data_IF_532501692503
#
_entry.id   IF_532501692503
#
_cell.length_a   1.000
_cell.length_b   1.000
_cell.length_c   1.000
_cell.angle_alpha   90.00
_cell.angle_beta   90.00
_cell.angle_gamma   90.00
#
_symmetry.space_group_name_H-M   'P 1'
#
loop_
_entity.id
_entity.type
_entity.pdbx_description
1 polymer ?
#
# COMPACT_ATOMS: atom_id res chain seq x y z
N UNK A 1 63.21 -21.85 -37.39
CA UNK A 1 62.49 -21.43 -36.44
C UNK A 1 61.00 -20.74 -36.76
N UNK A 2 60.24 -21.72 -36.59
CA UNK A 2 58.60 -21.28 -37.23
C UNK A 2 57.78 -21.00 -35.47
N UNK A 3 57.40 -19.85 -35.27
CA UNK A 3 56.72 -19.55 -33.56
C UNK A 3 55.34 -19.72 -34.46
N UNK A 4 54.78 -20.55 -34.10
CA UNK A 4 53.33 -21.04 -33.47
C UNK A 4 52.74 -20.17 -32.86
N UNK A 5 51.99 -19.00 -33.01
CA UNK A 5 50.86 -18.25 -32.63
C UNK A 5 49.68 -19.14 -32.46
N UNK A 6 49.50 -19.49 -31.08
CA UNK A 6 48.84 -20.19 -30.41
C UNK A 6 47.34 -18.93 -30.07
N UNK A 7 46.73 -18.78 -30.85
CA UNK A 7 44.98 -17.59 -30.73
C UNK A 7 43.95 -18.60 -29.81
N UNK A 8 43.88 -18.21 -28.65
CA UNK A 8 43.12 -18.50 -27.59
C UNK A 8 41.56 -17.91 -27.95
N UNK A 9 40.94 -18.22 -28.64
CA UNK A 9 39.52 -17.88 -28.99
C UNK A 9 38.55 -18.21 -27.50
N UNK A 10 38.47 -16.82 -26.75
CA UNK A 10 37.33 -16.57 -25.49
C UNK A 10 36.19 -16.51 -26.02
N UNK A 11 35.73 -17.86 -26.04
CA UNK A 11 33.73 -17.63 -26.81
C UNK A 11 33.34 -17.54 -24.32
N UNK A 12 32.88 -16.15 -25.19
CA UNK A 12 32.34 -15.72 -24.31
C UNK A 12 30.72 -15.96 -24.30
N UNK A 13 30.28 -16.97 -23.75
CA UNK A 13 28.84 -17.24 -23.59
C UNK A 13 28.11 -16.29 -23.64
N UNK A 14 27.42 -15.55 -23.76
CA UNK A 14 26.54 -14.44 -23.15
C UNK A 14 25.53 -15.40 -23.03
N UNK A 15 25.11 -15.66 -22.00
CA UNK A 15 23.80 -16.43 -21.83
C UNK A 15 23.01 -15.32 -21.86
N UNK A 16 22.38 -15.33 -22.80
CA UNK A 16 20.90 -14.86 -23.08
C UNK A 16 20.16 -15.67 -22.50
N UNK A 17 19.74 -14.85 -21.65
CA UNK A 17 18.52 -15.18 -21.09
C UNK A 17 17.32 -15.12 -21.71
N UNK A 18 16.42 -16.27 -22.05
CA UNK A 18 15.75 -16.34 -23.14
C UNK A 18 14.47 -15.88 -22.45
N UNK A 19 14.13 -14.29 -22.45
CA UNK A 19 12.92 -14.16 -21.99
C UNK A 19 11.35 -15.08 -22.22
N UNK A 20 11.09 -15.25 -21.34
CA UNK A 20 9.98 -16.73 -21.75
C UNK A 20 8.76 -15.11 -22.06
N UNK A 21 8.48 -15.48 -23.37
CA UNK A 21 7.09 -14.55 -23.50
C UNK A 21 5.94 -14.69 -22.41
N UNK A 22 5.58 -13.79 -21.81
CA UNK A 22 4.59 -13.61 -20.92
C UNK A 22 3.56 -14.74 -20.84
N UNK A 23 3.28 -15.46 -19.99
CA UNK A 23 1.84 -15.95 -20.29
C UNK A 23 0.56 -15.07 -20.67
N UNK A 24 0.12 -15.56 -21.78
CA UNK A 24 -0.96 -14.69 -22.08
C UNK A 24 -1.93 -13.90 -21.58
N UNK A 25 -2.86 -14.93 -20.32
CA UNK A 25 -3.37 -15.48 -19.39
C UNK A 25 -2.89 -14.14 -18.19
N UNK A 26 -2.00 -14.41 -17.87
CA UNK A 26 -0.99 -13.33 -16.71
C UNK A 26 -1.15 -11.75 -17.40
N UNK A 27 -0.32 -11.39 -18.36
CA UNK A 27 -0.72 -10.34 -19.56
C UNK A 27 -1.93 -9.19 -19.60
N UNK A 28 -2.86 -10.86 -19.53
CA UNK A 28 -4.72 -10.04 -19.50
C UNK A 28 -5.07 -9.52 -18.29
N UNK A 29 -4.44 -9.90 -17.07
CA UNK A 29 -4.73 -9.62 -15.96
C UNK A 29 -3.77 -9.07 -15.48
N UNK A 30 -2.84 -8.49 -15.61
CA UNK A 30 -2.13 -7.62 -15.51
C UNK A 30 -2.72 -6.11 -15.95
N UNK A 31 -3.04 -6.15 -17.14
CA UNK A 31 -4.04 -5.25 -17.68
C UNK A 31 -5.33 -4.51 -16.81
N UNK A 32 -6.16 -5.47 -16.43
CA UNK A 32 -7.12 -5.59 -15.78
C UNK A 32 -7.13 -5.10 -14.46
N UNK A 33 -5.50 -5.15 -13.38
CA UNK A 33 -5.21 -4.74 -12.71
C UNK A 33 -4.87 -3.24 -12.54
N UNK A 34 -5.61 -2.39 -11.54
CA UNK A 34 -4.70 -0.92 -11.69
C UNK A 34 -3.37 -1.01 -10.87
N UNK A 35 -2.60 -0.54 -10.84
CA UNK A 35 -1.32 -0.13 -10.62
C UNK A 35 -0.32 -1.30 -11.05
N UNK A 36 1.00 -1.05 -11.12
CA UNK A 36 1.94 -1.46 -11.62
C UNK A 36 2.65 -2.37 -10.26
N UNK A 37 3.63 -3.20 -10.26
CA UNK A 37 4.45 -3.80 -9.18
C UNK A 37 5.86 -3.06 -9.50
N UNK A 38 6.31 -1.97 -8.35
CA UNK A 38 7.65 -1.49 -8.54
C UNK A 38 8.52 -2.17 -7.88
N UNK A 39 10.12 -2.16 -7.92
CA UNK A 39 10.71 -2.79 -7.42
C UNK A 39 11.82 -2.00 -6.66
N UNK A 40 11.63 -2.80 -4.99
CA UNK A 40 11.98 -1.96 -3.44
C UNK A 40 13.24 -2.97 -3.49
N UNK A 41 14.35 -2.14 -3.32
CA UNK A 41 15.33 -3.01 -3.42
C UNK A 41 16.29 -3.15 -2.10
N UNK A 42 16.99 -4.65 -2.13
CA UNK A 42 17.40 -5.11 -0.68
C UNK A 42 18.18 -3.69 -0.17
N UNK A 43 18.22 -4.23 0.91
CA UNK A 43 18.92 -2.93 1.92
C UNK A 43 18.74 -3.57 3.46
N UNK A 44 18.78 -1.95 4.56
CA UNK A 44 18.82 -2.63 5.29
C UNK A 44 18.58 -1.11 6.54
N UNK A 45 17.32 -1.05 7.64
CA UNK A 45 17.54 0.30 8.30
C UNK A 45 17.56 -0.18 9.91
N UNK A 46 17.64 0.90 10.83
CA UNK A 46 17.40 0.69 11.97
C UNK A 46 16.49 0.81 12.53
N UNK A 47 16.30 -0.26 13.13
CA UNK A 47 14.44 0.08 14.34
C UNK A 47 14.95 0.73 15.78
N UNK A 48 14.35 1.35 16.57
CA UNK A 48 14.29 1.48 18.02
C UNK A 48 13.54 1.52 18.75
N UNK A 49 13.89 -0.12 19.47
CA UNK A 49 13.07 -0.76 20.96
C UNK A 49 13.72 -0.33 22.07
N UNK A 50 12.39 0.44 22.50
CA UNK A 50 13.38 1.06 23.69
C UNK A 50 14.30 2.21 23.48
N UNK A 51 15.57 1.92 24.48
CA UNK A 51 16.82 2.31 24.24
C UNK A 51 17.86 1.51 23.27
N UNK A 52 17.41 0.87 22.70
CA UNK A 52 18.14 -0.47 21.70
C UNK A 52 17.96 0.06 20.31
N UNK A 53 18.87 0.34 19.29
CA UNK A 53 18.72 0.46 17.95
C UNK A 53 19.00 -1.06 17.81
N UNK A 54 18.43 -1.61 16.60
CA UNK A 54 18.50 -2.81 16.36
C UNK A 54 18.56 -2.54 14.68
N UNK A 55 19.51 -3.04 13.59
CA UNK A 55 19.25 -2.93 12.69
C UNK A 55 18.41 -4.25 11.76
N UNK A 56 17.30 -4.07 10.57
CA UNK A 56 16.43 -4.88 9.92
C UNK A 56 17.08 -4.74 8.47
N UNK A 57 17.58 -6.32 8.27
CA UNK A 57 17.86 -6.19 6.76
C UNK A 57 16.37 -6.88 6.14
N UNK A 58 16.29 -6.26 4.34
CA UNK A 58 15.28 -6.49 4.07
C UNK A 58 15.39 -6.48 2.74
N UNK A 59 14.79 -7.64 1.98
CA UNK A 59 15.28 -8.64 0.79
C UNK A 59 14.40 -7.46 -0.38
N UNK A 60 15.19 -7.24 -1.62
CA UNK A 60 14.52 -7.34 -2.82
C UNK A 60 13.10 -7.83 -2.54
N UNK A 61 12.11 -7.07 -3.24
CA UNK A 61 10.20 -7.43 -3.25
C UNK A 61 9.90 -6.26 -4.37
N UNK A 62 8.84 -6.59 -5.02
CA UNK A 62 8.17 -6.13 -5.55
C UNK A 62 6.75 -5.28 -4.57
N UNK A 63 6.40 -4.22 -4.66
CA UNK A 63 5.37 -3.34 -4.08
C UNK A 63 4.12 -3.20 -5.21
N UNK A 64 3.05 -3.07 -5.02
CA UNK A 64 2.07 -2.48 -5.81
C UNK A 64 2.50 -1.16 -5.63
N UNK A 65 2.39 -0.37 -7.07
CA UNK A 65 2.78 0.92 -6.98
C UNK A 65 1.20 2.13 -5.64
N UNK A 66 0.41 2.02 -5.95
CA UNK A 66 -1.14 2.18 -5.42
C UNK A 66 -1.77 1.14 -3.99
N UNK A 67 -2.26 1.67 -3.59
CA UNK A 67 -3.44 0.64 -2.81
C UNK A 67 -4.35 -0.38 -3.46
N UNK A 68 -4.89 -1.25 -3.27
CA UNK A 68 -5.62 -1.99 -3.84
C UNK A 68 -6.98 -0.84 -4.36
N UNK A 69 -7.12 -1.16 -5.28
CA UNK A 69 -8.46 -0.53 -5.83
C UNK A 69 -9.98 -0.97 -5.83
N UNK A 70 -11.21 -0.57 -5.96
CA UNK A 70 -12.22 -1.46 -5.86
C UNK A 70 -12.56 -2.11 -6.83
N UNK A 71 -11.47 -1.79 -8.45
CA UNK A 71 -11.68 -2.24 -9.43
C UNK A 71 -11.23 -3.84 -9.84
N UNK A 72 -9.78 -3.59 -8.97
CA UNK A 72 -9.04 -4.72 -8.61
C UNK A 72 -9.89 -6.09 -7.74
N UNK A 73 -10.27 -5.47 -6.55
CA UNK A 73 -10.64 -6.25 -5.85
C UNK A 73 -12.04 -6.93 -6.39
N UNK A 74 -12.92 -6.14 -7.03
CA UNK A 74 -14.03 -6.93 -7.51
C UNK A 74 -13.82 -7.40 -8.45
N UNK A 75 -12.96 -7.67 -9.29
CA UNK A 75 -12.00 -8.37 -10.29
C UNK A 75 -11.80 -9.97 -9.55
N UNK A 76 -11.50 -9.92 -8.58
CA UNK A 76 -11.09 -10.94 -7.63
C UNK A 76 -12.28 -11.65 -7.11
N UNK A 77 -13.45 -10.94 -6.30
CA UNK A 77 -14.37 -11.54 -5.93
C UNK A 77 -15.02 -12.23 -7.18
N UNK A 78 -15.68 -11.23 -8.52
CA UNK A 78 -15.99 -11.94 -9.74
C UNK A 78 -15.18 -13.25 -9.77
N UNK A 79 -13.94 -13.33 -9.77
CA UNK A 79 -13.22 -14.58 -10.48
C UNK A 79 -13.48 -15.89 -9.33
N UNK A 80 -13.63 -15.20 -7.74
CA UNK A 80 -13.92 -16.12 -6.79
C UNK A 80 -15.92 -17.04 -7.29
N UNK A 81 -16.68 -16.06 -7.90
CA UNK A 81 -17.97 -16.55 -8.23
C UNK A 81 -17.89 -17.58 -9.03
N UNK A 82 -17.41 -17.27 -10.35
CA UNK A 82 -16.77 -17.91 -11.37
C UNK A 82 -16.49 -19.13 -11.25
N UNK A 83 -15.46 -19.47 -10.30
CA UNK A 83 -14.80 -20.41 -10.00
C UNK A 83 -15.77 -21.09 -8.74
N UNK A 84 -16.32 -20.75 -8.44
CA UNK A 84 -17.56 -21.73 -7.58
C UNK A 84 -16.93 -21.83 -6.30
N UNK A 85 -16.01 -20.76 -5.53
CA UNK A 85 -15.22 -21.09 -4.33
C UNK A 85 -16.03 -20.05 -3.25
N UNK A 86 -17.66 -20.40 -3.52
CA UNK A 86 -18.54 -19.25 -2.27
C UNK A 86 -18.35 -19.13 -1.35
N UNK A 87 -17.20 -20.13 -0.70
CA UNK A 87 -16.86 -20.29 0.72
C UNK A 87 -15.62 -18.69 1.32
N UNK A 88 -14.91 -18.67 0.31
CA UNK A 88 -14.17 -17.93 -0.25
C UNK A 88 -14.30 -16.45 -0.30
N UNK A 89 -15.53 -16.45 -1.34
CA UNK A 89 -16.13 -15.02 -1.55
C UNK A 89 -17.07 -14.28 -0.27
N UNK A 90 -17.68 -15.57 0.77
CA UNK A 90 -18.34 -14.77 1.95
C UNK A 90 -17.33 -14.49 2.65
N UNK A 91 -15.93 -14.90 2.91
CA UNK A 91 -14.84 -13.80 3.91
C UNK A 91 -14.49 -12.75 3.42
N UNK A 92 -14.15 -13.10 1.83
CA UNK A 92 -14.00 -11.91 1.20
C UNK A 92 -14.41 -10.19 0.82
N UNK A 93 -15.85 -11.31 0.46
CA UNK A 93 -16.80 -9.85 0.22
C UNK A 93 -17.00 -8.44 1.32
N UNK A 94 -16.89 -7.34 0.37
CA UNK A 94 -16.85 -5.94 1.13
C UNK A 94 -18.23 -5.61 2.41
N UNK A 95 -17.71 -5.88 3.48
CA UNK A 95 -18.56 -5.15 4.37
C UNK A 95 -19.16 -3.68 3.97
N UNK A 96 -20.35 -3.68 2.87
CA UNK A 96 -20.84 -2.23 2.58
C UNK A 96 -21.40 -1.47 3.38
N UNK A 97 -22.08 -2.33 4.95
CA UNK A 97 -22.77 -1.52 5.55
C UNK A 97 -21.86 -0.68 6.70
N UNK A 98 -20.60 -1.12 6.69
CA UNK A 98 -19.70 -0.07 7.54
C UNK A 98 -18.91 1.24 6.64
N UNK A 99 -19.29 1.43 5.74
CA UNK A 99 -19.43 2.42 4.49
C UNK A 99 -20.16 3.78 4.75
N UNK A 100 -21.21 3.18 5.61
CA UNK A 100 -21.89 4.67 5.61
C UNK A 100 -21.56 5.37 7.37
N UNK A 101 -21.73 6.60 7.56
CA UNK A 101 -21.24 7.42 6.97
C UNK A 101 -19.96 8.33 6.21
N UNK A 102 -19.53 7.28 6.13
CA UNK A 102 -17.77 7.43 5.07
C UNK A 102 -17.50 7.76 4.22
N UNK A 103 -18.48 6.83 3.27
CA UNK A 103 -18.55 6.84 1.86
C UNK A 103 -19.54 6.76 1.33
N UNK A 104 -19.51 7.62 -0.18
CA UNK A 104 -20.84 7.87 -0.74
C UNK A 104 -21.65 6.48 -1.01
N UNK A 105 -22.65 6.04 -1.50
CA UNK A 105 -23.66 5.08 -2.04
C UNK A 105 -22.99 4.37 -2.95
N UNK A 106 -22.76 3.20 -3.29
CA UNK A 106 -22.19 2.75 -4.76
C UNK A 106 -20.78 2.57 -4.43
N UNK A 107 -20.32 3.43 -3.99
CA UNK A 107 -18.71 3.93 -4.03
C UNK A 107 -17.91 2.73 -4.10
N UNK A 108 -18.54 1.03 -3.57
CA UNK A 108 -17.47 0.13 -4.00
C UNK A 108 -18.32 -0.68 -5.64
N UNK A 109 -18.91 -0.50 -6.19
CA UNK A 109 -19.93 -0.33 -7.31
C UNK A 109 -19.99 0.08 -8.36
N UNK A 110 -19.98 1.62 -8.17
CA UNK A 110 -19.76 2.22 -9.65
C UNK A 110 -18.60 2.74 -10.22
N UNK A 111 -18.52 2.73 -11.48
CA UNK A 111 -17.45 2.99 -12.07
C UNK A 111 -16.80 4.07 -11.81
N UNK A 112 -17.48 5.36 -11.46
CA UNK A 112 -16.33 6.35 -11.14
C UNK A 112 -15.68 6.05 -9.55
N UNK A 113 -16.14 4.90 -8.87
CA UNK A 113 -15.00 4.77 -7.83
C UNK A 113 -13.95 3.73 -7.89
N UNK A 114 -13.84 3.25 -9.22
CA UNK A 114 -13.04 1.97 -9.70
C UNK A 114 -11.73 1.90 -9.14
N UNK A 115 -11.09 3.15 -9.43
CA UNK A 115 -9.95 3.60 -9.57
C UNK A 115 -9.89 4.07 -7.65
N UNK A 116 -10.73 4.31 -6.77
CA UNK A 116 -10.79 4.70 -5.23
C UNK A 116 -10.37 3.20 -4.66
N UNK A 117 -9.26 3.55 -3.68
CA UNK A 117 -9.02 2.62 -2.86
C UNK A 117 -9.97 1.74 -2.13
N UNK A 118 -9.60 -0.27 -2.32
CA UNK A 118 -10.85 -0.63 -1.79
C UNK A 118 -10.35 -0.50 0.43
N UNK A 119 -11.39 -0.49 0.81
CA UNK A 119 -11.94 -0.73 2.32
C UNK A 119 -13.02 -1.59 2.96
N UNK A 120 -13.71 -1.79 4.07
CA UNK A 120 -13.92 -2.27 4.41
C UNK A 120 -14.01 -3.87 4.30
N UNK A 121 -12.62 -4.45 3.94
CA UNK A 121 -12.57 -5.64 3.75
C UNK A 121 -11.74 -5.95 5.13
N UNK A 122 -12.23 -7.37 5.39
CA UNK A 122 -11.47 -8.54 6.09
C UNK A 122 -9.88 -8.87 5.88
N UNK A 123 -9.47 -8.87 6.63
CA UNK A 123 -7.70 -9.32 6.74
C UNK A 123 -7.39 -10.24 6.17
N UNK A 124 -8.66 -11.56 6.25
CA UNK A 124 -8.77 -12.50 5.39
C UNK A 124 -9.15 -12.59 4.30
N UNK A 125 -9.99 -11.75 3.70
CA UNK A 125 -10.08 -10.95 1.98
C UNK A 125 -9.14 -10.12 1.68
N UNK A 126 -8.16 -9.86 2.40
CA UNK A 126 -7.09 -8.95 2.04
C UNK A 126 -5.68 -10.21 1.45
N UNK A 127 -5.73 -11.27 3.24
CA UNK A 127 -5.04 -12.36 2.59
C UNK A 127 -5.55 -13.29 1.33
N UNK A 128 -6.46 -13.66 1.02
CA UNK A 128 -7.20 -14.60 -0.21
C UNK A 128 -7.37 -13.54 -1.24
N UNK A 129 -7.11 -12.27 -1.13
CA UNK A 129 -6.53 -11.40 -2.39
C UNK A 129 -5.60 -11.77 -3.05
N UNK A 130 -4.71 -11.63 -2.01
CA UNK A 130 -3.14 -12.20 -2.32
C UNK A 130 -2.39 -13.41 -2.95
N UNK A 131 -3.11 -14.71 -1.97
CA UNK A 131 -3.34 -15.86 -2.59
C UNK A 131 -3.62 -16.04 -3.64
N UNK A 132 -5.15 -15.24 -3.98
CA UNK A 132 -5.42 -15.45 -5.86
C UNK A 132 -4.44 -14.73 -6.75
N UNK A 133 -3.67 -13.69 -6.46
CA UNK A 133 -2.44 -13.49 -7.33
C UNK A 133 -1.60 -14.17 -7.43
N UNK A 134 -1.33 -14.81 -6.03
CA UNK A 134 0.15 -15.90 -6.34
C UNK A 134 -0.47 -16.89 -7.02
N UNK A 135 -1.93 -17.73 -7.18
CA UNK A 135 -2.18 -18.58 -7.65
C UNK A 135 -2.29 -18.12 -9.58
N UNK A 136 -2.65 -16.67 -9.85
CA UNK A 136 -3.24 -16.25 -11.37
C UNK A 136 -1.70 -15.76 -11.90
N UNK A 137 -0.65 -15.13 -10.97
CA UNK A 137 0.53 -15.03 -11.51
C UNK A 137 1.97 -14.98 -11.12
N UNK A 138 1.68 -16.02 -9.37
CA UNK A 138 2.88 -16.61 -8.93
C UNK A 138 4.11 -17.28 -9.89
N UNK A 139 3.66 -18.02 -10.74
CA UNK A 139 4.38 -18.79 -11.45
C UNK A 139 5.25 -19.55 -10.28
N UNK A 140 5.92 -19.85 -10.47
CA UNK A 140 7.54 -20.44 -9.92
C UNK A 140 7.69 -19.49 -9.26
N UNK A 141 7.89 -18.15 -9.31
CA UNK A 141 8.81 -17.43 -8.75
C UNK A 141 8.31 -16.69 -7.56
N UNK A 142 7.09 -15.91 -7.71
CA UNK A 142 6.97 -14.98 -6.85
C UNK A 142 5.07 -15.84 -5.87
N UNK A 143 5.47 -15.46 -4.58
CA UNK A 143 4.50 -15.06 -3.90
C UNK A 143 4.00 -13.65 -3.64
N UNK A 144 2.40 -13.81 -3.56
CA UNK A 144 1.82 -12.38 -3.34
C UNK A 144 1.44 -12.38 -2.02
N UNK A 145 1.86 -11.54 -1.11
CA UNK A 145 1.59 -11.27 0.03
C UNK A 145 1.54 -10.08 0.61
N UNK A 146 0.46 -9.37 2.30
CA UNK A 146 1.00 -8.22 2.69
C UNK A 146 2.35 -8.22 3.11
N UNK A 147 2.79 -6.93 2.78
CA UNK A 147 4.45 -6.22 3.36
C UNK A 147 3.89 -6.86 5.06
N UNK A 148 4.99 -7.15 5.63
CA UNK A 148 5.34 -6.83 6.65
C UNK A 148 5.62 -5.63 7.36
N UNK A 149 5.31 -5.00 8.79
CA UNK A 149 5.52 -3.51 8.80
C UNK A 149 7.02 -2.99 8.96
N UNK A 150 7.84 -3.53 8.60
CA UNK A 150 9.59 -3.50 8.57
C UNK A 150 9.17 -3.18 6.78
N UNK A 151 8.92 -4.25 5.86
CA UNK A 151 8.65 -3.71 4.51
C UNK A 151 8.08 -2.86 4.45
N UNK A 152 7.01 -2.77 4.62
CA UNK A 152 5.95 -1.24 4.52
C UNK A 152 6.85 -0.16 4.56
N UNK A 153 7.66 -0.04 5.84
CA UNK A 153 7.93 1.15 6.31
C UNK A 153 9.43 1.66 5.57
N UNK A 154 10.16 0.54 5.33
CA UNK A 154 11.33 0.65 4.45
C UNK A 154 10.97 1.06 2.86
N UNK A 155 9.90 0.74 1.91
CA UNK A 155 9.27 1.06 1.14
C UNK A 155 9.08 2.63 1.26
N UNK A 156 8.24 3.35 2.53
CA UNK A 156 7.53 4.10 2.59
C UNK A 156 8.42 5.37 2.71
N UNK A 157 9.77 5.18 3.26
CA UNK A 157 10.90 5.54 2.91
C UNK A 157 11.89 5.39 1.71
N UNK A 158 11.14 5.33 1.00
CA UNK A 158 11.63 4.80 -0.40
C UNK A 158 13.15 3.84 -0.58
N UNK A 159 13.15 2.99 0.56
CA UNK A 159 14.15 2.39 0.57
C UNK A 159 15.82 2.83 1.14
N UNK A 160 15.60 3.85 1.28
CA UNK A 160 16.99 4.51 1.58
C UNK A 160 16.52 4.95 3.41
N UNK A 161 17.71 4.32 4.19
CA UNK A 161 17.87 4.40 5.41
C UNK A 161 17.94 5.82 5.87
N UNK A 162 18.81 6.88 5.16
CA UNK A 162 18.99 8.04 5.62
C UNK A 162 17.72 8.74 5.45
N UNK A 163 16.59 8.37 5.04
CA UNK A 163 15.38 8.82 5.17
C UNK A 163 14.71 8.37 6.39
N UNK A 164 15.46 8.18 7.48
CA UNK A 164 14.38 7.52 8.87
C UNK A 164 14.36 8.79 9.23
N UNK A 165 14.95 9.81 9.43
CA UNK A 165 14.21 11.38 10.10
C UNK A 165 13.31 11.92 9.46
N UNK A 166 12.75 11.41 8.38
CA UNK A 166 11.96 12.11 7.64
C UNK A 166 9.98 11.34 8.10
N UNK A 167 9.20 12.14 8.73
CA UNK A 167 8.24 11.80 8.98
C UNK A 167 6.83 11.08 8.20
N UNK A 168 6.94 11.48 6.95
CA UNK A 168 6.32 11.12 5.66
C UNK A 168 6.51 10.87 4.52
N UNK A 169 6.04 9.93 4.05
CA UNK A 169 6.97 9.81 2.57
C UNK A 169 7.36 10.65 1.65
N UNK A 170 8.13 10.58 0.63
CA UNK A 170 8.97 11.28 -0.38
C UNK A 170 9.82 11.95 0.70
N UNK A 171 9.98 11.44 1.54
CA UNK A 171 11.42 12.15 2.51
C UNK A 171 10.68 13.61 2.92
N UNK A 172 9.83 13.75 3.02
CA UNK A 172 9.31 14.87 3.84
C UNK A 172 9.06 15.80 4.84
N UNK A 173 9.01 16.64 5.70
CA UNK A 173 9.01 16.75 7.27
C UNK A 173 7.18 17.66 7.17
N UNK A 174 7.01 18.24 5.70
CA UNK A 174 5.73 18.95 5.66
C UNK A 174 4.66 18.09 4.86
N UNK A 175 3.37 18.53 5.27
CA UNK A 175 2.13 18.01 5.02
C UNK A 175 1.53 18.99 3.35
N UNK A 176 2.01 20.12 3.14
CA UNK A 176 1.89 21.20 2.13
C UNK A 176 3.12 21.16 1.17
N UNK A 177 3.42 21.36 0.03
CA UNK A 177 4.02 21.64 -0.81
C UNK A 177 4.51 23.30 -0.92
N UNK A 178 5.25 24.01 -1.53
CA UNK A 178 5.77 25.70 -1.05
C UNK A 178 4.68 26.53 -1.49
N UNK A 179 3.56 25.76 -2.59
CA UNK A 179 2.42 26.82 -2.65
C UNK A 179 0.83 26.42 -1.31
N UNK A 180 1.80 25.82 -0.72
CA UNK A 180 0.20 25.52 0.35
C UNK A 180 -0.43 24.26 -0.12
N UNK A 181 -0.46 23.53 -0.78
CA UNK A 181 -1.35 22.28 -1.20
C UNK A 181 -0.86 21.34 -0.75
N UNK A 182 -1.95 20.41 -0.70
CA UNK A 182 -1.81 18.97 0.32
C UNK A 182 -0.41 18.13 -0.30
N UNK A 183 0.36 17.81 0.67
CA UNK A 183 0.91 16.42 -0.48
C UNK A 183 0.20 15.23 -0.42
N UNK A 184 -0.81 15.11 0.63
CA UNK A 184 -1.67 13.80 1.10
C UNK A 184 -3.14 13.90 1.10
N UNK A 185 -3.67 12.56 0.96
CA UNK A 185 -5.01 13.24 1.69
C UNK A 185 -5.14 12.50 2.86
N UNK A 186 -5.14 13.65 3.96
CA UNK A 186 -5.29 13.45 5.52
C UNK A 186 -6.84 14.46 6.31
N UNK A 187 -6.81 14.38 7.26
CA UNK A 187 -7.78 15.58 7.84
C UNK A 187 -7.67 16.35 8.09
N UNK A 188 -7.35 17.64 7.56
CA UNK A 188 -6.73 19.19 7.81
C UNK A 188 -7.42 19.58 9.11
N UNK A 189 -6.94 19.72 10.12
CA UNK A 189 -7.48 20.15 11.64
C UNK A 189 -6.91 21.57 11.54
N UNK A 190 -7.33 22.50 12.37
CA UNK A 190 -6.97 23.57 12.82
C UNK A 190 -6.03 23.47 14.28
N UNK A 191 -5.16 23.89 14.14
CA UNK A 191 -4.28 24.00 15.47
C UNK A 191 -4.25 23.83 17.26
N UNK A 192 -5.40 25.05 16.73
CA UNK A 192 -6.22 24.77 18.30
C UNK A 192 -7.15 23.60 18.45
N UNK A 193 -7.65 22.45 17.56
CA UNK A 193 -7.95 21.36 17.95
C UNK A 193 -7.05 20.04 18.54
N UNK A 194 -5.99 20.72 18.45
CA UNK A 194 -4.79 19.72 18.92
C UNK A 194 -4.42 19.58 19.91
N UNK A 195 -4.74 19.02 21.16
CA UNK A 195 -3.65 18.69 22.48
C UNK A 195 -2.59 18.21 22.31
N UNK A 196 -1.71 18.62 23.03
CA UNK A 196 -0.65 18.16 23.35
C UNK A 196 -0.73 17.23 25.14
N UNK A 197 -0.88 16.01 24.85
CA UNK A 197 -0.56 15.25 25.84
C UNK A 197 0.32 14.18 25.49
N UNK A 198 1.24 14.15 26.68
CA UNK A 198 2.99 13.35 26.91
C UNK A 198 3.38 13.37 25.80
N UNK A 199 3.59 14.27 24.71
CA UNK A 199 3.97 14.09 23.29
C UNK A 199 3.62 13.65 22.06
N UNK A 200 2.15 13.03 22.65
CA UNK A 200 1.33 12.81 21.80
C UNK A 200 0.32 13.78 20.93
N UNK A 201 -0.07 14.37 19.71
CA UNK A 201 -0.73 15.04 19.75
C UNK A 201 -2.51 14.24 19.66
N UNK A 202 -3.02 14.87 20.58
CA UNK A 202 -4.44 14.14 20.55
C UNK A 202 -6.12 15.13 19.91
N UNK A 203 -6.25 14.47 18.95
CA UNK A 203 -7.47 15.52 18.11
C UNK A 203 -8.87 14.90 19.29
N UNK A 204 -9.50 16.17 20.07
CA UNK A 204 -10.44 15.29 20.46
C UNK A 204 -11.93 15.15 19.92
N UNK A 205 -11.62 13.60 20.74
CA UNK A 205 -13.41 12.46 19.68
C UNK A 205 -14.55 13.61 19.22
N UNK A 206 -14.58 14.60 20.14
CA UNK A 206 -15.86 14.80 19.68
C UNK A 206 -15.92 16.23 18.87
N UNK A 207 -14.84 16.66 18.58
CA UNK A 207 -14.40 17.91 18.04
C UNK A 207 -14.27 17.16 16.50
N UNK A 208 -13.61 16.78 16.17
CA UNK A 208 -13.83 15.26 14.60
C UNK A 208 -15.15 15.32 14.45
N UNK A 209 -15.94 14.47 15.39
CA UNK A 209 -17.54 14.34 14.76
C UNK A 209 -18.47 15.26 14.55
N UNK A 210 -17.92 16.69 15.45
CA UNK A 210 -18.91 17.75 14.64
C UNK A 210 -17.97 18.58 13.60
N UNK A 211 -16.29 18.53 13.42
CA UNK A 211 -15.95 18.61 12.06
C UNK A 211 -16.84 18.03 10.55
N UNK A 212 -17.00 16.91 11.64
CA UNK A 212 -16.96 15.52 9.98
C UNK A 212 -18.61 16.30 9.73
N UNK A 213 -19.29 16.54 10.86
CA UNK A 213 -20.58 16.49 10.54
C UNK A 213 -21.14 18.63 9.51
N UNK A 214 -19.91 18.95 10.19
CA UNK A 214 -20.05 20.34 9.44
C UNK A 214 -19.63 20.28 8.02
N UNK A 215 -19.05 19.34 7.18
CA UNK A 215 -17.78 19.36 6.70
C UNK A 215 -18.20 18.43 5.56
N UNK A 216 -19.64 17.51 6.03
CA UNK A 216 -19.98 16.43 5.14
C UNK A 216 -20.62 16.89 4.00
N UNK A 217 -20.43 17.77 3.43
CA UNK A 217 -20.91 18.66 2.68
C UNK A 217 -19.85 19.17 1.45
N UNK A 218 -18.55 19.11 2.04
CA UNK A 218 -17.57 19.15 1.38
C UNK A 218 -16.74 17.85 0.59
N UNK A 219 -16.59 17.80 -0.81
CA UNK A 219 -15.91 16.86 -1.36
C UNK A 219 -14.26 16.54 -0.92
N UNK A 220 -14.53 16.72 0.64
CA UNK A 220 -12.77 16.45 0.86
C UNK A 220 -12.54 15.24 2.36
N UNK A 221 -13.78 14.49 2.17
CA UNK A 221 -14.20 13.78 3.55
C UNK A 221 -13.98 12.06 3.18
N UNK A 222 -13.89 11.65 2.00
CA UNK A 222 -13.69 10.60 1.01
C UNK A 222 -12.31 10.41 0.86
N UNK A 223 -11.43 9.36 0.65
CA UNK A 223 -10.66 9.01 0.02
C UNK A 223 -10.09 9.18 -1.48
N UNK A 224 -9.14 9.52 -2.03
CA UNK A 224 -9.38 10.31 -3.60
C UNK A 224 -9.03 8.75 -4.30
N UNK A 225 -8.68 9.10 -5.51
CA UNK A 225 -8.21 7.72 -6.56
C UNK A 225 -6.49 7.66 -5.73
N UNK A 226 -6.69 6.44 -6.19
CA UNK A 226 -5.31 5.60 -5.44
C UNK A 226 -3.91 6.16 -6.49
N UNK A 227 -4.19 6.74 -7.71
CA UNK A 227 -3.12 7.80 -8.24
C UNK A 227 -3.21 9.19 -7.76
N UNK A 228 -3.47 9.66 -6.85
CA UNK A 228 -3.26 10.95 -6.29
C UNK A 228 -2.09 11.54 -5.79
N UNK A 229 -1.82 12.83 -5.89
CA UNK A 229 -1.06 13.19 -5.33
C UNK A 229 0.20 12.55 -6.48
N UNK A 230 1.27 13.12 -5.70
CA UNK A 230 3.03 12.35 -6.56
C UNK A 230 3.24 11.09 -6.00
N UNK A 231 4.05 10.59 -6.92
CA UNK A 231 4.55 8.97 -5.77
C UNK A 231 6.11 9.52 -5.49
N UNK A 232 6.24 8.73 -4.56
CA UNK A 232 7.77 8.44 -4.13
C UNK A 232 9.05 8.43 -5.13
N UNK A 233 9.92 8.10 -4.92
CA UNK A 233 11.35 7.94 -5.86
C UNK A 233 11.18 6.48 -6.61
N UNK A 234 10.50 5.88 -5.22
CA UNK A 234 10.42 4.11 -5.89
C UNK A 234 9.18 4.30 -6.85
N UNK A 235 8.27 5.37 -7.07
CA UNK A 235 7.44 5.32 -7.96
C UNK A 235 5.49 4.74 -6.73
N UNK A 236 5.93 4.99 -5.72
CA UNK A 236 5.16 4.73 -4.32
C UNK A 236 3.73 5.71 -4.74
N UNK A 237 2.43 5.36 -4.43
CA UNK A 237 1.50 6.27 -4.04
C UNK A 237 0.95 6.37 -2.96
N UNK A 238 0.67 7.21 -2.46
CA UNK A 238 -0.35 7.25 -1.02
C UNK A 238 0.13 6.64 0.23
N UNK A 239 1.45 6.32 0.41
CA UNK A 239 2.03 5.83 1.24
C UNK A 239 1.81 6.64 3.13
N UNK A 240 1.52 7.94 2.77
CA UNK A 240 0.53 8.56 3.92
C UNK A 240 -0.66 9.18 3.47
N UNK A 241 -1.56 8.72 4.36
CA UNK A 241 -3.41 9.48 4.01
C UNK A 241 -3.98 7.95 3.23
N UNK A 242 -4.89 8.76 2.54
CA UNK A 242 -5.91 8.07 1.65
C UNK A 242 -6.54 7.13 2.84
N UNK A 243 -6.08 6.08 2.51
CA UNK A 243 -6.51 4.78 3.37
C UNK A 243 -5.11 4.50 4.33
N UNK A 244 -5.44 3.74 5.77
CA UNK A 244 -4.51 3.11 5.99
C UNK A 244 -4.25 1.81 5.72
N UNK A 245 -3.20 1.48 5.73
CA UNK A 245 -2.89 -0.35 4.84
C UNK A 245 -2.39 -1.24 6.09
N UNK A 246 -3.11 -2.25 5.90
CA UNK A 246 -2.78 -3.42 6.54
C UNK A 246 -1.51 -4.33 6.20
N UNK A 247 -0.74 -4.90 7.19
CA UNK A 247 0.41 -5.23 6.85
C UNK A 247 0.29 -6.71 7.60
N UNK A 248 1.35 -7.47 7.21
CA UNK A 248 1.09 -9.03 7.78
C UNK A 248 0.92 -9.21 8.96
N UNK A 249 1.61 -8.09 9.74
CA UNK A 249 1.34 -8.22 11.04
C UNK A 249 -0.72 -8.23 11.67
N UNK A 250 -1.39 -8.93 11.83
CA UNK A 250 -2.79 -8.86 11.74
C UNK A 250 -3.27 -7.61 13.16
N UNK A 251 -4.16 -6.76 12.83
CA UNK A 251 -4.51 -6.08 13.91
C UNK A 251 -3.59 -4.78 13.98
N UNK A 252 -2.96 -3.98 13.01
CA UNK A 252 -2.41 -3.63 12.60
C UNK A 252 -2.04 -2.61 11.31
N UNK A 253 -2.53 -1.40 11.10
CA UNK A 253 -2.43 -0.92 9.77
C UNK A 253 -1.21 0.20 9.83
N UNK A 254 -0.69 1.21 8.61
CA UNK A 254 0.02 2.16 8.85
C UNK A 254 -0.22 2.94 7.44
N UNK A 255 0.33 4.18 7.38
CA UNK A 255 0.24 5.52 6.58
C UNK A 255 -1.16 6.73 7.22
N UNK A 256 -1.80 5.94 8.24
CA UNK A 256 -3.26 6.71 8.34
C UNK A 256 -4.46 6.85 7.24
N UNK A 257 -4.85 7.68 7.30
CA UNK A 257 -6.35 7.74 6.59
C UNK A 257 -6.73 9.30 5.92
N UNK A 258 -7.76 9.26 4.92
CA UNK A 258 -8.28 10.46 4.73
C UNK A 258 -8.96 10.77 6.07
N UNK A 259 -9.35 10.47 7.23
CA UNK A 259 -10.15 10.89 8.32
C UNK A 259 -9.00 10.82 9.34
N UNK A 260 -7.47 10.49 9.78
CA UNK A 260 -6.77 10.78 10.21
C UNK A 260 -6.18 12.37 10.37
N UNK A 261 -5.33 12.92 11.38
CA UNK A 261 -4.87 14.41 11.44
C UNK A 261 -3.29 14.03 10.83
N UNK A 262 -2.76 15.04 10.52
CA UNK A 262 -1.43 15.08 9.82
C UNK A 262 -0.63 14.42 10.94
N UNK A 263 -0.34 14.11 11.97
CA UNK A 263 0.55 13.46 12.70
C UNK A 263 0.13 11.72 12.93
N UNK A 264 -1.59 11.51 12.68
CA UNK A 264 -1.44 10.29 12.52
C UNK A 264 -0.98 9.08 11.38
N UNK A 265 -1.17 10.05 9.97
CA UNK A 265 -0.50 9.98 8.89
C UNK A 265 1.01 9.28 8.58
N UNK A 266 2.29 9.27 9.65
CA UNK A 266 3.11 9.30 9.51
C UNK A 266 3.53 8.12 9.43
N UNK A 267 4.77 7.48 8.59
CA UNK A 267 5.21 6.39 8.45
C UNK A 267 5.32 5.68 9.70
N UNK A 268 5.69 6.03 11.05
CA UNK A 268 5.44 5.29 12.54
C UNK A 268 4.03 4.90 12.80
N UNK A 269 3.49 5.78 12.36
CA UNK A 269 1.94 6.13 13.30
C UNK A 269 1.36 4.72 12.69
N UNK A 270 0.98 3.61 13.59
CA UNK A 270 0.42 2.94 14.01
C UNK A 270 -1.18 2.83 14.19
N UNK A 271 -2.04 2.48 13.53
CA UNK A 271 -3.35 2.38 13.48
C UNK A 271 -3.67 0.60 13.50
N UNK A 272 -4.56 0.34 15.27
CA UNK A 272 -4.90 -0.78 15.29
C UNK A 272 -6.48 -0.80 15.22
N UNK A 273 -6.46 -1.89 14.39
CA UNK A 273 -7.67 -2.53 13.95
C UNK A 273 -8.40 -4.53 14.30
N UNK A 274 -9.52 -4.32 14.91
CA UNK A 274 -10.12 -5.81 15.18
C UNK A 274 -11.10 -5.60 13.76
N UNK A 275 -11.42 -5.07 13.25
CA UNK A 275 -12.74 -5.47 12.51
C UNK A 275 -12.33 -4.67 11.41
N UNK A 276 -13.22 -4.79 10.03
CA UNK A 276 -13.16 -4.19 8.65
C UNK A 276 -13.74 -2.72 9.10
N UNK A 277 -13.08 -1.48 8.08
CA UNK A 277 -13.32 -0.15 8.27
C UNK A 277 -13.21 0.45 7.20
N UNK A 278 -14.44 1.68 7.06
CA UNK A 278 -13.73 2.41 5.70
C UNK A 278 -12.61 3.44 6.02
N UNK A 279 -11.75 3.05 7.00
CA UNK A 279 -10.52 3.93 6.95
C UNK A 279 -9.02 3.03 6.58
N UNK A 280 -9.42 1.89 6.39
CA UNK A 280 -8.57 0.95 6.35
C UNK A 280 -8.76 0.20 4.89
N UNK A 281 -7.38 0.02 4.53
CA UNK A 281 -7.38 -0.86 2.78
C UNK A 281 -6.31 -1.58 3.00
N UNK A 282 -5.89 -2.15 1.84
CA UNK A 282 -4.30 -2.95 1.74
C UNK A 282 -3.56 -2.60 0.54
N UNK A 283 -2.17 -3.11 0.54
CA UNK A 283 -1.20 -3.00 -0.66
C UNK A 283 -0.46 -4.13 -0.41
N UNK A 284 -0.44 -4.80 -1.75
CA UNK A 284 0.14 -6.04 -1.73
C UNK A 284 1.88 -5.97 -1.99
N UNK A 285 2.47 -7.02 -1.88
CA UNK A 285 3.93 -7.03 -2.51
C UNK A 285 3.68 -8.53 -3.49
N UNK A 286 5.08 -8.67 -3.83
CA UNK A 286 5.48 -9.77 -4.75
C UNK A 286 6.60 -10.11 -3.66
N UNK A 287 6.86 -11.56 -3.20
CA UNK A 287 8.27 -11.84 -2.75
C UNK A 287 9.13 -13.43 -3.50
N UNK A 288 10.05 -13.28 -3.35
CA UNK A 288 10.99 -14.84 -4.30
C UNK A 288 10.33 -15.76 -3.44
N UNK A 289 9.88 -16.76 -3.75
CA UNK A 289 9.96 -17.91 -3.29
C UNK A 289 11.01 -18.91 -3.01
N UNK A 290 11.05 -18.99 -2.04
CA UNK A 290 12.35 -19.66 -1.31
C UNK A 290 12.47 -21.35 -1.75
#
# INVERSE_FOLDING_TARGET
MRKTILTILLVAAVAATLAQKPDKKIAKLEKQLVGTFVEVPAGHFSIIIGKDTTWVTIAAFRMLEVEVSNASYNLFLDDLKVQGRMADYEKAKIDTSLARPYLMPLYYTYHTYAQYPVSCVSYEGAMLFCQWLTEKMGGDEWEYTLPTKEQWKYAARNGDPEQYCFPYAMGSVYLTNRDGLPLYTYLEVADELITRQDGHLEVRENEITEIIKVHSMSSRWHPNQVYSHHPSSLGLFNMCGNVAEMVYERGVAYGGSYLDPGYDIRIDSEKPYDAPSPLIGFRVIAVRKK
#
